data_IF_176980669705
#
_entry.id   IF_176980669705
#
_cell.length_a   1.000
_cell.length_b   1.000
_cell.length_c   1.000
_cell.angle_alpha   90.00
_cell.angle_beta   90.00
_cell.angle_gamma   90.00
#
_symmetry.space_group_name_H-M   'P 1'
#
loop_
_entity.id
_entity.type
_entity.pdbx_description
1 polymer ?
#
# COMPACT_ATOMS: atom_id res chain seq x y z
N UNK A 1 -54.12 -25.89 -43.28
CA UNK A 1 -52.90 -24.76 -43.59
C UNK A 1 -52.72 -24.85 -42.11
N UNK A 2 -51.45 -25.28 -41.15
CA UNK A 2 -51.44 -25.18 -39.99
C UNK A 2 -50.39 -24.54 -39.76
N UNK A 3 -50.19 -23.06 -39.72
CA UNK A 3 -49.24 -22.24 -39.28
C UNK A 3 -48.40 -22.65 -38.20
N UNK A 4 -46.90 -22.60 -38.24
CA UNK A 4 -46.04 -22.55 -37.45
C UNK A 4 -46.11 -21.88 -36.97
N UNK A 5 -45.81 -21.24 -35.51
CA UNK A 5 -45.54 -20.03 -34.98
C UNK A 5 -44.34 -20.70 -33.45
N UNK A 6 -43.14 -20.21 -34.48
CA UNK A 6 -41.64 -20.94 -33.82
C UNK A 6 -41.60 -19.55 -32.89
N UNK A 7 -41.19 -20.59 -31.84
CA UNK A 7 -40.40 -19.48 -30.49
C UNK A 7 -39.12 -18.31 -30.85
N UNK A 8 -39.24 -17.46 -30.32
CA UNK A 8 -37.60 -17.03 -29.88
C UNK A 8 -38.34 -16.62 -28.27
N UNK A 9 -37.08 -17.03 -27.34
CA UNK A 9 -37.45 -17.01 -25.93
C UNK A 9 -35.96 -15.87 -26.34
N UNK A 10 -35.80 -14.64 -25.56
CA UNK A 10 -35.02 -13.98 -25.92
C UNK A 10 -34.89 -13.66 -24.37
N UNK A 11 -33.49 -14.87 -23.56
CA UNK A 11 -33.32 -14.68 -22.42
C UNK A 11 -31.99 -13.53 -22.46
N UNK A 12 -32.25 -12.60 -22.16
CA UNK A 12 -31.18 -11.70 -21.68
C UNK A 12 -30.61 -12.21 -21.20
N UNK A 13 -29.26 -12.35 -20.84
CA UNK A 13 -28.03 -12.34 -19.61
C UNK A 13 -27.13 -11.33 -19.34
N UNK A 14 -27.71 -10.07 -18.52
CA UNK A 14 -27.24 -9.08 -18.11
C UNK A 14 -25.71 -9.93 -17.77
N UNK A 15 -25.00 -9.87 -18.19
CA UNK A 15 -23.58 -9.87 -17.32
C UNK A 15 -22.72 -8.13 -16.84
N UNK A 16 -22.88 -8.84 -15.74
CA UNK A 16 -22.44 -7.72 -14.56
C UNK A 16 -21.02 -7.69 -14.38
N UNK A 17 -20.06 -6.91 -15.67
CA UNK A 17 -18.66 -6.59 -15.09
C UNK A 17 -18.57 -6.04 -14.12
N UNK A 18 -17.82 -6.82 -13.13
CA UNK A 18 -16.92 -5.99 -12.12
C UNK A 18 -15.72 -5.53 -12.60
N UNK A 19 -15.81 -4.07 -12.56
CA UNK A 19 -14.31 -3.25 -13.44
C UNK A 19 -13.46 -3.23 -11.72
N UNK A 20 -12.39 -4.57 -12.02
CA UNK A 20 -11.30 -4.21 -11.26
C UNK A 20 -10.71 -3.17 -11.52
N UNK A 21 -10.69 -2.14 -10.76
CA UNK A 21 -9.56 -1.23 -11.16
C UNK A 21 -8.11 -2.11 -10.57
N UNK A 22 -7.59 -1.94 -11.77
CA UNK A 22 -6.18 -1.74 -11.27
C UNK A 22 -5.31 -1.26 -10.71
N UNK A 23 -4.68 -1.21 -9.61
CA UNK A 23 -4.13 -0.30 -8.67
C UNK A 23 -3.00 -0.23 -9.55
N UNK A 24 -2.54 0.93 -10.56
CA UNK A 24 -1.06 0.92 -11.11
C UNK A 24 -0.06 0.46 -10.38
N UNK A 25 1.51 0.17 -11.40
CA UNK A 25 2.50 -0.03 -10.52
C UNK A 25 2.99 1.07 -10.67
N UNK A 26 2.66 1.61 -9.54
CA UNK A 26 3.44 3.53 -9.08
C UNK A 26 4.63 3.40 -8.51
N UNK A 27 5.74 4.34 -9.08
CA UNK A 27 6.91 4.89 -8.69
C UNK A 27 6.47 5.33 -6.53
N UNK A 28 7.13 4.47 -6.17
CA UNK A 28 7.67 5.61 -4.66
C UNK A 28 8.44 6.32 -4.63
N UNK A 29 7.96 7.44 -3.67
CA UNK A 29 8.51 8.72 -3.77
C UNK A 29 10.02 8.74 -2.79
N UNK A 30 9.38 8.11 -1.42
CA UNK A 30 9.95 7.85 -0.01
C UNK A 30 9.84 8.97 0.47
N UNK A 31 10.18 9.15 2.18
CA UNK A 31 8.97 10.31 2.46
C UNK A 31 9.74 11.53 2.79
N UNK A 32 10.74 12.00 2.39
CA UNK A 32 11.09 13.16 2.00
C UNK A 32 10.58 14.05 0.91
N UNK A 33 9.86 13.13 -0.33
CA UNK A 33 9.23 13.92 -0.92
C UNK A 33 7.83 14.62 -0.02
N UNK A 34 7.20 13.76 0.95
CA UNK A 34 6.20 13.73 1.25
C UNK A 34 6.15 15.53 2.55
N UNK A 35 7.60 15.06 2.96
CA UNK A 35 7.61 16.12 4.27
C UNK A 35 7.76 17.50 3.61
N UNK A 36 8.23 18.03 1.62
CA UNK A 36 8.29 19.13 2.02
C UNK A 36 6.77 19.89 1.56
N UNK A 37 5.55 18.88 1.79
CA UNK A 37 4.29 19.37 1.53
C UNK A 37 2.93 19.23 3.03
N UNK A 38 3.51 18.51 3.38
CA UNK A 38 2.99 17.99 4.79
C UNK A 38 3.92 17.51 6.10
N UNK A 39 4.98 18.66 6.56
CA UNK A 39 5.52 18.60 7.87
C UNK A 39 4.78 18.56 8.79
N UNK A 40 3.87 18.52 9.22
CA UNK A 40 3.10 18.53 10.69
C UNK A 40 2.61 17.34 10.87
N UNK A 41 2.07 16.50 9.37
CA UNK A 41 1.81 15.10 9.56
C UNK A 41 3.12 14.51 9.49
N UNK A 42 4.10 14.63 9.06
CA UNK A 42 5.71 13.98 9.53
C UNK A 42 5.96 14.01 10.59
N UNK A 43 5.70 15.35 11.20
CA UNK A 43 6.59 15.28 12.44
C UNK A 43 5.57 14.60 13.47
N UNK A 44 4.23 14.28 13.37
CA UNK A 44 3.09 13.18 14.13
C UNK A 44 3.66 12.24 14.09
N UNK A 45 3.86 11.74 12.47
CA UNK A 45 3.63 10.33 12.02
C UNK A 45 5.28 9.50 12.71
N UNK A 46 6.68 10.69 13.06
CA UNK A 46 7.74 10.18 13.08
C UNK A 46 7.57 9.68 14.80
N UNK A 47 6.56 10.17 15.37
CA UNK A 47 6.68 9.95 16.67
C UNK A 47 5.67 8.58 16.90
N UNK A 48 5.35 7.91 15.72
CA UNK A 48 4.47 6.39 15.64
C UNK A 48 5.73 5.29 15.92
N UNK A 49 4.99 3.97 16.33
CA UNK A 49 5.84 2.85 16.12
C UNK A 49 6.17 2.48 14.91
N UNK A 50 5.37 2.96 13.94
CA UNK A 50 5.09 2.65 12.11
C UNK A 50 6.26 3.61 11.73
N UNK A 51 6.90 4.79 11.94
CA UNK A 51 8.37 5.27 11.80
C UNK A 51 9.42 4.31 12.70
N UNK A 52 9.41 3.86 13.62
CA UNK A 52 10.42 2.98 13.72
C UNK A 52 10.52 1.30 13.75
N UNK A 53 9.76 1.02 12.66
CA UNK A 53 9.34 -0.32 12.61
C UNK A 53 10.67 -1.28 12.10
N UNK A 54 10.69 -0.52 11.48
CA UNK A 54 12.77 -1.20 10.62
C UNK A 54 13.67 -1.08 11.79
N UNK A 55 13.70 -0.20 12.89
CA UNK A 55 14.89 -0.31 13.77
C UNK A 55 14.71 -1.76 14.55
N UNK A 56 13.43 -1.74 14.75
CA UNK A 56 13.19 -3.29 15.86
C UNK A 56 13.37 -4.27 15.24
N UNK A 57 13.44 -4.22 13.59
CA UNK A 57 14.40 -5.84 13.21
C UNK A 57 16.02 -5.46 13.56
N UNK A 58 16.36 -4.45 13.03
CA UNK A 58 18.02 -3.84 13.55
C UNK A 58 18.24 -4.11 14.52
N UNK A 59 17.96 -4.01 15.74
CA UNK A 59 17.85 -4.30 17.10
C UNK A 59 17.94 -5.92 17.34
N UNK A 60 17.34 -6.85 16.30
CA UNK A 60 17.17 -8.40 16.90
C UNK A 60 17.73 -8.64 15.76
N UNK A 61 18.44 -8.48 14.40
CA UNK A 61 19.29 -8.69 13.76
C UNK A 61 18.45 -9.52 13.00
N UNK A 62 17.08 -8.50 12.07
CA UNK A 62 16.18 -9.38 11.14
C UNK A 62 16.47 -8.23 10.08
N UNK A 63 16.95 -7.40 10.05
CA UNK A 63 16.71 -6.14 9.00
C UNK A 63 16.98 -6.64 7.47
N UNK A 64 17.26 -7.48 6.88
CA UNK A 64 17.68 -8.66 5.37
C UNK A 64 16.54 -9.48 5.57
N UNK A 65 16.09 -10.07 6.50
CA UNK A 65 14.87 -10.86 7.05
C UNK A 65 13.76 -10.76 5.55
N UNK A 66 13.62 -11.63 4.16
CA UNK A 66 12.61 -11.21 3.45
C UNK A 66 11.28 -11.36 3.90
N UNK A 67 10.98 -12.40 5.09
CA UNK A 67 9.61 -12.59 5.40
C UNK A 67 9.00 -11.05 6.72
N UNK A 68 10.17 -10.74 6.89
CA UNK A 68 10.14 -9.44 7.86
C UNK A 68 9.69 -7.96 7.14
N UNK A 69 10.69 -7.82 6.26
CA UNK A 69 10.54 -6.26 5.33
C UNK A 69 9.39 -5.97 4.70
N UNK A 70 8.46 -6.83 4.24
CA UNK A 70 7.33 -6.86 3.75
C UNK A 70 6.31 -5.78 4.67
N UNK A 71 6.42 -5.83 6.17
CA UNK A 71 5.86 -4.97 7.16
C UNK A 71 6.43 -4.05 7.33
N UNK A 72 7.85 -3.73 7.96
CA UNK A 72 8.42 -3.49 8.47
C UNK A 72 9.34 -2.40 7.82
N UNK A 73 8.68 -2.54 6.52
CA UNK A 73 9.17 -1.46 5.51
C UNK A 73 8.77 -1.11 4.57
N UNK A 74 8.48 0.20 3.04
CA UNK A 74 7.62 0.11 2.38
C UNK A 74 7.75 0.13 0.99
N UNK A 75 6.78 -0.70 0.64
CA UNK A 75 6.60 -1.04 -0.87
C UNK A 75 8.03 -2.41 -0.97
N UNK A 76 8.10 -3.00 -0.03
CA UNK A 76 9.42 -4.57 -0.38
C UNK A 76 8.74 -5.01 -1.21
N UNK A 77 9.04 -5.61 -2.21
CA UNK A 77 8.70 -6.81 -3.72
C UNK A 77 7.87 -6.04 -4.23
N UNK A 78 7.78 -4.65 -3.93
CA UNK A 78 6.34 -3.98 -4.92
C UNK A 78 6.98 -2.83 -5.70
N UNK A 79 8.75 -2.93 -5.42
CA UNK A 79 8.83 -1.84 -6.18
C UNK A 79 8.89 -0.58 -5.58
N UNK A 80 9.42 -0.77 -4.10
CA UNK A 80 9.46 0.36 -3.19
C UNK A 80 11.10 -0.41 -2.59
N UNK A 81 11.06 -0.42 -1.13
CA UNK A 81 11.89 -0.60 -0.72
C UNK A 81 13.27 -2.09 -1.01
N UNK A 82 14.29 -1.71 -1.04
CA UNK A 82 15.63 -2.79 -1.28
C UNK A 82 16.11 -2.77 -0.30
N UNK A 83 17.20 -1.85 0.15
CA UNK A 83 18.06 -2.01 0.88
C UNK A 83 17.89 -0.52 1.51
N UNK A 84 18.95 -0.35 2.98
CA UNK A 84 18.73 0.90 3.51
C UNK A 84 19.75 2.14 2.70
N UNK A 85 20.52 1.38 2.16
CA UNK A 85 21.70 2.36 1.11
C UNK A 85 21.39 2.87 -0.27
N UNK A 86 20.21 1.71 -1.21
CA UNK A 86 19.91 2.38 -2.14
C UNK A 86 18.15 3.44 -2.31
N UNK A 87 17.47 2.74 -1.01
CA UNK A 87 15.97 3.34 -0.68
C UNK A 87 16.01 3.83 1.04
N UNK A 88 16.95 4.62 1.24
CA UNK A 88 16.61 5.36 2.65
C UNK A 88 15.52 6.03 3.38
N UNK A 89 14.73 6.80 1.98
CA UNK A 89 13.50 7.19 2.10
C UNK A 89 12.14 6.26 2.47
N UNK A 90 12.44 4.92 2.19
CA UNK A 90 11.64 3.83 2.47
C UNK A 90 11.28 3.02 3.23
N UNK A 91 12.68 3.22 4.67
CA UNK A 91 12.79 2.63 5.68
C UNK A 91 11.89 2.30 6.41
N UNK A 92 11.16 1.33 7.39
CA UNK A 92 10.30 1.24 7.78
C UNK A 92 8.88 1.66 6.95
N UNK A 93 7.73 1.82 8.33
CA UNK A 93 6.29 1.94 7.41
C UNK A 93 5.95 2.86 7.37
N UNK A 94 6.19 4.30 5.94
CA UNK A 94 6.15 5.42 5.80
C UNK A 94 4.78 5.35 5.51
N UNK A 95 4.80 6.75 4.65
CA UNK A 95 3.58 7.22 4.39
C UNK A 95 3.03 6.32 3.34
N UNK A 96 3.72 5.74 2.27
CA UNK A 96 3.75 4.99 0.98
C UNK A 96 2.88 4.03 1.52
N UNK A 97 3.03 3.32 2.64
CA UNK A 97 3.02 1.97 2.92
C UNK A 97 1.18 1.75 3.21
N UNK A 98 0.73 2.81 3.39
CA UNK A 98 -0.84 2.80 3.79
C UNK A 98 -1.44 3.99 2.56
N UNK A 99 -0.97 4.88 2.31
CA UNK A 99 -1.41 6.04 0.70
C UNK A 99 -1.17 5.36 -0.57
N UNK A 100 0.08 4.31 -0.34
CA UNK A 100 0.65 3.80 -1.93
C UNK A 100 1.25 4.40 -2.49
N UNK A 101 2.20 4.11 -3.64
CA UNK A 101 2.98 4.98 -4.03
C UNK A 101 2.60 6.36 -4.97
N UNK A 102 3.55 7.10 -4.24
CA UNK A 102 3.32 8.85 -4.32
C UNK A 102 4.25 9.64 -4.77
N UNK A 103 4.73 9.16 -6.14
CA UNK A 103 5.75 9.98 -7.00
C UNK A 103 4.96 10.90 -7.45
N UNK A 104 4.05 10.26 -8.41
CA UNK A 104 2.80 10.90 -9.39
C UNK A 104 2.43 12.03 -8.28
N UNK A 105 1.48 12.04 -7.21
CA UNK A 105 1.10 12.67 -6.65
C UNK A 105 1.72 13.97 -6.35
N UNK A 106 3.62 13.36 -5.65
CA UNK A 106 4.48 15.00 -5.71
C UNK A 106 5.01 15.41 -6.72
N UNK A 107 4.58 14.87 -7.85
CA UNK A 107 5.55 15.34 -9.35
C UNK A 107 4.33 16.33 -9.93
N UNK A 108 2.73 16.35 -9.49
CA UNK A 108 1.65 17.03 -9.81
C UNK A 108 1.36 17.99 -8.70
N UNK A 109 2.36 18.17 -7.98
CA UNK A 109 2.00 19.52 -6.62
C UNK A 109 0.93 19.14 -5.77
N UNK A 110 1.32 18.01 -5.85
CA UNK A 110 0.09 17.04 -4.09
C UNK A 110 -1.40 17.04 -5.20
N UNK A 111 -1.58 16.73 -6.31
CA UNK A 111 -2.60 16.02 -6.97
C UNK A 111 -3.27 14.93 -6.44
N UNK A 112 -4.84 15.09 -5.49
CA UNK A 112 -5.35 14.43 -4.71
C UNK A 112 -5.43 12.91 -5.24
N UNK A 113 -6.04 13.18 -6.59
CA UNK A 113 -6.24 11.74 -7.56
C UNK A 113 -5.29 10.71 -7.99
N UNK A 114 -4.01 11.36 -7.71
CA UNK A 114 -2.61 10.59 -7.92
C UNK A 114 -2.17 9.67 -6.82
N UNK A 115 -3.21 9.67 -5.71
CA UNK A 115 -2.07 9.15 -4.31
C UNK A 115 -4.19 8.29 -3.58
N UNK A 116 -3.69 7.55 -2.53
CA UNK A 116 -4.91 7.10 -1.90
C UNK A 116 -5.22 7.27 -0.54
N UNK A 117 -6.05 8.69 -0.96
CA UNK A 117 -6.07 9.87 0.95
C UNK A 117 -6.90 8.94 1.53
N UNK A 118 -7.40 7.88 1.58
CA UNK A 118 -8.40 7.09 1.90
C UNK A 118 -7.83 5.61 1.99
N UNK A 119 -7.18 5.31 2.74
CA UNK A 119 -7.01 3.98 2.59
C UNK A 119 -8.16 3.33 3.48
N UNK A 120 -8.31 1.63 2.82
CA UNK A 120 -9.18 0.98 3.56
C UNK A 120 -8.41 0.45 4.55
N UNK A 121 -9.25 0.24 5.72
CA UNK A 121 -9.05 -1.09 6.91
C UNK A 121 -8.03 -2.32 6.20
N UNK A 122 -8.01 -2.24 5.03
CA UNK A 122 -7.16 -3.92 4.54
C UNK A 122 -5.74 -3.75 5.00
N UNK A 123 -5.03 -2.54 4.05
CA UNK A 123 -3.62 -2.10 4.50
C UNK A 123 -3.05 -2.44 5.99
N UNK A 124 -4.13 -2.03 6.94
CA UNK A 124 -3.76 -2.29 8.26
C UNK A 124 -3.52 -3.84 8.51
N UNK A 125 -4.59 -4.50 7.91
CA UNK A 125 -4.60 -6.05 7.72
C UNK A 125 -3.81 -6.77 6.48
N UNK A 126 -2.98 -6.01 5.76
CA UNK A 126 -1.70 -6.69 5.34
C UNK A 126 -0.54 -7.42 6.25
N UNK A 127 -0.70 -6.26 7.14
CA UNK A 127 0.39 -6.92 8.12
C UNK A 127 0.28 -7.01 9.53
N UNK A 128 -1.06 -6.73 10.05
CA UNK A 128 -1.49 -6.54 11.60
C UNK A 128 -2.68 -7.89 11.52
N UNK A 129 -1.95 -9.46 11.40
CA UNK A 129 -3.09 -10.17 11.48
C UNK A 129 -2.62 -10.85 12.78
N UNK A 130 -3.61 -11.94 12.90
CA UNK A 130 -3.66 -12.50 14.28
C UNK A 130 -2.64 -13.84 14.02
N UNK A 131 -2.16 -14.14 13.15
CA UNK A 131 -1.26 -15.46 12.27
C UNK A 131 0.14 -14.75 12.29
N UNK A 132 0.23 -13.27 11.98
CA UNK A 132 1.89 -12.92 11.71
C UNK A 132 2.78 -13.18 12.93
N UNK A 133 3.92 -14.01 12.74
CA UNK A 133 5.48 -14.47 13.36
C UNK A 133 5.59 -13.97 14.36
N UNK A 134 5.44 -12.84 15.09
CA UNK A 134 5.68 -11.87 16.68
C UNK A 134 5.01 -11.70 17.28
N UNK A 135 4.89 -11.45 18.74
CA UNK A 135 4.05 -10.85 19.57
C UNK A 135 5.03 -9.58 19.55
N UNK A 136 4.28 -8.22 19.38
CA UNK A 136 4.97 -7.23 19.39
C UNK A 136 4.65 -6.70 21.13
N UNK A 137 5.57 -6.51 21.90
CA UNK A 137 5.82 -6.24 22.94
C UNK A 137 4.55 -4.79 23.19
N UNK A 138 3.50 -5.52 24.22
CA UNK A 138 2.62 -4.31 24.66
C UNK A 138 3.22 -3.76 25.43
N UNK A 139 4.01 -2.46 25.22
CA UNK A 139 4.15 -1.34 26.42
C UNK A 139 3.22 -1.34 27.38
#
# INVERSE_FOLDING_TARGET
MRSGMLLVLFLLAAASGAVVLAQGEGKYGGIDNCKMCHPDILSDWSKTLHARSFDLLVNVGQEKNAECLPCHTTGYGKGGFVDEATTPGLKGTTCEACHGPGADHADHMGDKTKIQRAPSGQVCADCHQQNNIHSVPKK
#
